data_IF_917821217265
#
_entry.id   IF_917821217265
#
_cell.length_a   1.000
_cell.length_b   1.000
_cell.length_c   1.000
_cell.angle_alpha   90.00
_cell.angle_beta   90.00
_cell.angle_gamma   90.00
#
_symmetry.space_group_name_H-M   'P 1'
#
loop_
_entity.id
_entity.type
_entity.pdbx_description
1 polymer ?
#
# COMPACT_ATOMS: atom_id res chain seq x y z
N UNK A 1 17.54 3.54 -9.44
CA UNK A 1 15.98 3.37 -9.48
C UNK A 1 15.84 4.12 -7.51
N UNK A 2 14.97 5.24 -7.88
CA UNK A 2 14.88 5.84 -6.09
C UNK A 2 13.81 5.15 -5.59
N UNK A 3 14.02 4.75 -3.77
CA UNK A 3 13.52 3.68 -3.60
C UNK A 3 11.72 4.15 -3.19
N UNK A 4 11.64 5.09 -3.25
CA UNK A 4 9.93 5.70 -3.07
C UNK A 4 9.40 5.54 -4.70
N UNK A 5 10.31 5.26 -5.87
CA UNK A 5 9.24 5.25 -6.97
C UNK A 5 8.19 4.44 -7.03
N UNK A 6 8.41 3.38 -6.45
CA UNK A 6 7.20 2.57 -6.72
C UNK A 6 5.88 2.84 -5.65
N UNK A 7 6.05 3.14 -4.57
CA UNK A 7 5.10 3.77 -3.76
C UNK A 7 4.69 5.31 -3.87
N UNK A 8 5.24 6.12 -5.20
CA UNK A 8 4.97 6.89 -6.13
C UNK A 8 3.80 6.24 -6.88
N UNK A 9 4.11 5.44 -7.59
CA UNK A 9 3.53 4.80 -8.83
C UNK A 9 2.20 3.97 -7.86
N UNK A 10 2.12 3.54 -6.96
CA UNK A 10 0.68 3.02 -6.13
C UNK A 10 0.12 4.22 -5.35
N UNK A 11 0.64 5.08 -5.62
CA UNK A 11 -0.31 6.07 -5.05
C UNK A 11 -1.04 6.96 -6.15
N UNK A 12 -0.45 6.99 -7.25
CA UNK A 12 -1.23 7.40 -8.24
C UNK A 12 -2.49 6.58 -9.10
N UNK A 13 -1.70 5.11 -8.66
CA UNK A 13 -2.85 3.95 -8.80
C UNK A 13 -4.15 3.47 -8.15
N UNK A 14 -3.64 3.89 -6.90
CA UNK A 14 -4.79 3.49 -5.81
C UNK A 14 -5.84 5.20 -6.21
N UNK A 15 -5.25 6.53 -6.60
CA UNK A 15 -6.32 7.38 -6.89
C UNK A 15 -6.79 7.79 -8.00
N UNK A 16 -6.44 6.32 -8.99
CA UNK A 16 -7.32 6.13 -10.00
C UNK A 16 -8.13 5.27 -9.75
N UNK A 17 -7.89 3.73 -9.28
CA UNK A 17 -8.86 2.69 -8.83
C UNK A 17 -9.84 3.66 -7.72
N UNK A 18 -9.85 4.44 -6.69
CA UNK A 18 -10.72 5.03 -5.72
C UNK A 18 -11.75 5.86 -6.84
N UNK A 19 -10.83 6.58 -8.12
CA UNK A 19 -12.11 7.79 -9.09
C UNK A 19 -12.94 6.73 -9.45
N UNK A 20 -12.23 5.53 -10.24
CA UNK A 20 -13.39 4.78 -10.92
C UNK A 20 -14.08 3.72 -10.10
N UNK A 21 -14.13 3.51 -9.01
CA UNK A 21 -14.69 2.96 -8.35
C UNK A 21 -16.03 4.20 -7.36
N UNK A 22 -15.57 5.01 -7.64
CA UNK A 22 -16.57 6.48 -7.04
C UNK A 22 -17.82 6.99 -8.07
N UNK A 23 -17.00 6.79 -9.27
CA UNK A 23 -17.98 6.99 -10.35
C UNK A 23 -18.71 5.84 -10.78
N UNK A 24 -18.43 4.80 -11.07
CA UNK A 24 -19.11 3.55 -10.95
C UNK A 24 -20.32 3.37 -9.81
N UNK A 25 -20.47 4.26 -8.60
CA UNK A 25 -21.29 4.48 -7.71
C UNK A 25 -22.48 5.21 -7.98
N UNK A 26 -21.81 6.49 -8.24
CA UNK A 26 -22.52 7.77 -8.45
C UNK A 26 -22.45 8.81 -9.28
N UNK A 27 -22.20 8.17 -10.99
CA UNK A 27 -21.72 8.49 -11.95
C UNK A 27 -20.88 9.57 -11.79
N UNK A 28 -20.30 10.68 -12.85
CA UNK A 28 -19.52 11.62 -13.06
C UNK A 28 -19.32 12.57 -12.59
N UNK A 29 -20.95 13.57 -11.94
CA UNK A 29 -20.64 14.34 -10.55
C UNK A 29 -19.67 14.00 -9.54
N UNK A 30 -19.10 12.87 -9.29
CA UNK A 30 -18.84 12.75 -7.85
C UNK A 30 -16.73 12.96 -8.01
N UNK A 31 -16.72 13.16 -9.22
CA UNK A 31 -15.29 13.44 -9.36
C UNK A 31 -14.96 14.50 -8.32
N UNK A 32 -15.38 15.77 -8.30
CA UNK A 32 -15.42 16.90 -6.99
C UNK A 32 -15.33 16.56 -5.66
N UNK A 33 -15.90 15.27 -5.59
CA UNK A 33 -16.66 15.23 -3.95
C UNK A 33 -15.55 14.13 -3.15
N UNK A 34 -14.36 15.47 -3.06
CA UNK A 34 -12.84 14.51 -2.43
C UNK A 34 -13.21 13.48 -0.93
N UNK A 35 -14.29 13.74 -0.33
CA UNK A 35 -14.53 12.79 0.37
C UNK A 35 -14.66 11.31 0.71
N UNK A 36 -15.69 12.04 -0.68
CA UNK A 36 -16.17 10.30 -1.18
C UNK A 36 -15.61 9.74 -2.30
N UNK A 37 -14.45 10.16 -2.36
CA UNK A 37 -13.25 9.55 -3.45
C UNK A 37 -12.41 8.87 -2.64
N UNK A 38 -12.23 9.46 -1.49
CA UNK A 38 -11.39 8.81 0.05
C UNK A 38 -11.91 7.67 0.31
N UNK A 39 -13.12 8.20 0.63
CA UNK A 39 -13.74 6.56 1.19
C UNK A 39 -13.48 5.66 0.21
N UNK A 40 -13.48 5.27 -0.81
CA UNK A 40 -13.10 4.45 -2.06
C UNK A 40 -11.92 4.18 -2.27
N UNK A 41 -11.03 4.49 -1.92
CA UNK A 41 -9.75 4.31 -1.38
C UNK A 41 -8.92 2.72 -0.72
N UNK A 42 -10.37 2.49 0.01
CA UNK A 42 -10.25 1.30 1.31
C UNK A 42 -9.78 -0.25 0.06
N UNK A 43 -9.39 -1.03 0.78
CA UNK A 43 -9.33 -2.45 -0.05
C UNK A 43 -7.68 -2.65 -0.35
N UNK A 44 -7.92 -3.86 -1.09
CA UNK A 44 -6.76 -4.68 -1.80
C UNK A 44 -6.11 -4.49 -3.55
N UNK A 45 -5.53 -3.92 -3.59
CA UNK A 45 -4.48 -4.10 -5.22
C UNK A 45 -3.47 -4.76 -5.11
N UNK A 46 -3.06 -5.13 -6.71
CA UNK A 46 -1.80 -5.20 -7.06
C UNK A 46 -0.93 -3.90 -7.71
N UNK A 47 0.11 -3.39 -6.37
CA UNK A 47 0.71 -2.24 -7.18
C UNK A 47 1.93 -3.01 -7.55
N UNK A 48 2.81 -1.61 -8.07
CA UNK A 48 4.49 -1.73 -8.43
C UNK A 48 5.48 -2.22 -7.23
N UNK A 49 4.81 -1.80 -5.96
CA UNK A 49 5.71 -2.54 -4.47
C UNK A 49 5.10 -3.77 -4.16
N UNK A 50 3.98 -4.45 -4.89
CA UNK A 50 3.55 -5.77 -4.88
C UNK A 50 1.87 -5.34 -4.16
N UNK A 51 1.54 -6.42 -3.38
CA UNK A 51 0.52 -6.01 -2.94
C UNK A 51 0.15 -5.31 -1.96
N UNK A 52 -0.79 -4.26 -2.21
CA UNK A 52 -0.99 -3.09 -1.43
C UNK A 52 -2.42 -3.05 -1.08
N UNK A 53 -2.44 -2.60 0.30
CA UNK A 53 -4.07 -2.95 1.22
C UNK A 53 -3.79 -1.87 2.21
N UNK A 54 -5.21 -0.80 1.85
CA UNK A 54 -5.62 0.19 2.60
C UNK A 54 -7.38 0.01 3.45
N UNK A 55 -6.76 0.05 4.72
CA UNK A 55 -7.71 0.07 5.84
C UNK A 55 -9.22 0.57 5.65
N UNK A 56 -9.93 1.33 6.76
CA UNK A 56 -11.03 1.84 6.26
C UNK A 56 -10.57 3.16 6.45
N UNK A 57 -9.55 3.21 6.87
CA UNK A 57 -8.89 4.88 7.48
C UNK A 57 -8.13 5.15 6.77
N UNK A 58 -8.20 4.39 5.41
CA UNK A 58 -7.31 5.32 4.24
C UNK A 58 -5.45 5.26 4.49
N UNK A 59 -5.15 4.42 5.60
CA UNK A 59 -4.02 3.97 5.91
C UNK A 59 -3.66 2.88 5.18
N UNK A 60 -2.76 3.13 4.50
CA UNK A 60 -1.88 1.81 3.87
C UNK A 60 -0.98 1.28 5.26
N UNK A 61 -1.03 -0.36 4.77
CA UNK A 61 -0.76 -1.34 5.85
C UNK A 61 0.67 -1.70 5.56
N UNK A 62 1.39 -1.14 6.97
CA UNK A 62 3.19 -1.16 6.26
C UNK A 62 3.28 -2.55 6.22
N UNK A 63 4.44 -2.45 5.47
CA UNK A 63 5.43 -3.26 4.72
C UNK A 63 7.16 -3.10 5.48
N UNK A 64 7.36 -3.69 6.46
CA UNK A 64 9.14 -3.27 6.92
C UNK A 64 10.19 -4.33 6.43
N UNK A 65 10.95 -3.74 5.89
CA UNK A 65 12.46 -4.61 5.62
C UNK A 65 13.32 -4.46 7.24
N UNK A 66 13.68 -5.19 7.62
CA UNK A 66 14.46 -5.71 9.26
C UNK A 66 15.81 -6.38 8.18
N UNK A 67 16.93 -5.52 8.55
CA UNK A 67 18.09 -5.41 8.11
C UNK A 67 18.98 -5.49 9.29
N UNK A 68 19.77 -6.87 9.46
CA UNK A 68 20.68 -7.29 10.61
C UNK A 68 22.15 -7.17 10.10
N UNK A 69 23.23 -6.57 11.26
CA UNK A 69 24.87 -7.41 10.69
C UNK A 69 24.82 -8.26 11.24
N UNK A 70 25.47 -9.01 10.63
CA UNK A 70 25.93 -9.98 11.22
C UNK A 70 27.71 -10.07 11.53
N UNK A 71 28.53 -9.98 12.60
CA UNK A 71 29.25 -9.81 12.53
C UNK A 71 30.20 -11.31 12.89
N UNK A 72 31.62 -10.96 12.27
CA UNK A 72 31.86 -12.27 11.72
C UNK A 72 32.49 -12.41 10.06
N UNK A 73 33.57 -12.00 10.07
CA UNK A 73 34.01 -12.42 8.78
C UNK A 73 34.47 -13.83 8.72
N UNK A 74 33.69 -14.46 7.39
CA UNK A 74 34.17 -14.15 6.08
C UNK A 74 32.98 -14.80 5.69
N UNK A 75 32.22 -14.31 4.41
CA UNK A 75 31.67 -14.00 2.78
C UNK A 75 30.49 -12.55 3.18
N UNK A 76 30.61 -11.85 2.03
CA UNK A 76 29.56 -10.63 1.92
C UNK A 76 28.43 -11.26 1.66
N UNK A 77 27.64 -12.16 2.18
CA UNK A 77 26.50 -12.21 1.67
C UNK A 77 25.78 -11.60 3.35
N UNK A 78 25.26 -9.99 2.29
CA UNK A 78 24.00 -9.71 3.19
C UNK A 78 22.82 -10.47 3.01
N UNK A 79 22.66 -11.22 3.83
CA UNK A 79 21.51 -12.35 3.83
C UNK A 79 20.00 -11.50 4.83
N UNK A 80 18.85 -10.85 3.21
CA UNK A 80 18.46 -10.16 3.55
C UNK A 80 16.85 -11.11 4.47
N UNK A 81 16.58 -10.76 5.52
CA UNK A 81 15.22 -11.48 6.06
C UNK A 81 13.97 -10.55 5.79
N UNK A 82 13.36 -10.71 4.67
CA UNK A 82 11.69 -9.75 4.27
C UNK A 82 10.77 -10.58 5.30
N UNK A 83 10.59 -10.24 6.55
CA UNK A 83 8.91 -10.25 6.73
C UNK A 83 8.14 -9.30 6.95
N UNK A 84 7.05 -9.73 5.50
CA UNK A 84 5.94 -9.37 5.40
C UNK A 84 5.10 -8.85 6.44
N UNK A 85 4.62 -7.70 7.64
CA UNK A 85 3.61 -7.87 8.41
C UNK A 85 2.41 -7.53 7.71
N UNK A 86 1.11 -8.48 7.53
CA UNK A 86 0.55 -7.99 6.96
C UNK A 86 -0.39 -7.61 8.26
N UNK A 87 -0.83 -6.63 8.14
CA UNK A 87 -1.63 -6.27 9.96
C UNK A 87 -3.15 -7.27 9.73
N UNK A 88 -3.18 -7.83 10.76
CA UNK A 88 -4.27 -8.76 11.47
C UNK A 88 -5.45 -8.07 11.76
N UNK A 89 -6.14 -7.12 11.05
CA UNK A 89 -6.77 -6.27 11.11
C UNK A 89 -8.48 -7.48 11.46
N UNK A 90 -8.11 -7.78 12.81
CA UNK A 90 -9.36 -8.59 13.55
C UNK A 90 -9.79 -7.30 14.46
N UNK A 91 -10.26 -6.63 13.69
CA UNK A 91 -11.59 -5.43 14.61
C UNK A 91 -12.94 -7.06 14.88
N UNK A 92 -13.12 -7.54 15.31
CA UNK A 92 -14.60 -8.15 15.41
C UNK A 92 -14.85 -7.33 16.70
N UNK A 93 -16.15 -6.72 16.11
CA UNK A 93 -17.77 -6.40 16.91
C UNK A 93 -17.99 -5.26 17.32
#
# INVERSE_FOLDING_TARGET
ASVQAASLADAFYLWALALNRSIAQQGDSIITDGDFVTTNTKGTFQGFSGTVVFDEYGNRQPIYRLYGKVDGALDDRNSFVVITTIGNDTASG
#
